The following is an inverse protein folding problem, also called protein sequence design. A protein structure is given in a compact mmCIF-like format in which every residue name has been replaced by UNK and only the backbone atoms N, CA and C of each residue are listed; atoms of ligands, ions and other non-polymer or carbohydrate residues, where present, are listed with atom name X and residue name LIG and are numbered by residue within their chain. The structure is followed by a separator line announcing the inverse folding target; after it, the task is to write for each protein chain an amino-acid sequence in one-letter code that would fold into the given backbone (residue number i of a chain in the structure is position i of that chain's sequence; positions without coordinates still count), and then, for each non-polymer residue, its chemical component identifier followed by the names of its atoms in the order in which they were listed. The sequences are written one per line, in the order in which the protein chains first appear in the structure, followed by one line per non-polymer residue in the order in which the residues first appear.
data_IF_233817007453
#
_entry.id   IF_233817007453
#
_cell.length_a   1.000
_cell.length_b   1.000
_cell.length_c   1.000
_cell.angle_alpha   90.00
_cell.angle_beta   90.00
_cell.angle_gamma   90.00
#
_symmetry.space_group_name_H-M   'P 1'
#
loop_
_entity.id
_entity.type
_entity.pdbx_description
1 polymer ?
#
# COMPACT_ATOMS: atom_id res chain seq x y z
N UNK A 1 -20.80 -40.73 14.50
CA UNK A 1 -21.86 -39.63 13.73
C UNK A 1 -21.49 -38.47 14.10
N UNK A 2 -20.58 -38.06 14.93
CA UNK A 2 -19.06 -36.28 14.70
C UNK A 2 -18.25 -36.92 13.60
N UNK A 3 -17.58 -37.70 13.71
CA UNK A 3 -17.12 -37.97 12.40
C UNK A 3 -17.26 -37.61 10.98
N UNK A 4 -18.41 -37.76 10.86
CA UNK A 4 -18.59 -37.80 9.36
C UNK A 4 -19.45 -36.08 9.03
N UNK A 5 -19.51 -35.54 10.04
CA UNK A 5 -19.76 -34.13 10.18
C UNK A 5 -18.74 -32.87 9.57
N UNK A 6 -17.44 -33.25 10.62
CA UNK A 6 -16.00 -32.92 10.02
C UNK A 6 -15.84 -33.22 9.08
N UNK A 7 -16.10 -34.40 8.50
CA UNK A 7 -15.32 -34.62 6.96
C UNK A 7 -16.27 -33.89 6.37
N UNK A 8 -17.31 -33.49 6.16
CA UNK A 8 -18.65 -33.02 5.20
C UNK A 8 -18.09 -31.33 5.63
N UNK A 9 -17.88 -30.95 6.85
CA UNK A 9 -17.24 -29.39 6.71
C UNK A 9 -16.12 -29.67 6.32
N UNK A 10 -15.26 -30.14 6.63
CA UNK A 10 -13.87 -30.16 6.04
C UNK A 10 -13.65 -29.87 4.34
N UNK A 11 -14.97 -30.95 3.70
CA UNK A 11 -14.71 -30.78 2.32
C UNK A 11 -15.79 -30.02 1.64
N UNK A 12 -16.63 -29.57 2.42
CA UNK A 12 -17.35 -28.19 2.00
C UNK A 12 -16.59 -26.98 2.48
N UNK A 13 -15.48 -26.47 3.38
CA UNK A 13 -14.48 -25.58 3.34
C UNK A 13 -13.38 -25.77 2.18
N UNK A 14 -12.89 -26.97 1.67
CA UNK A 14 -12.21 -27.46 1.02
C UNK A 14 -12.76 -26.68 -0.60
N UNK A 15 -13.76 -27.24 -0.98
CA UNK A 15 -14.63 -26.94 -2.06
C UNK A 15 -14.93 -25.26 -2.60
N UNK A 16 -15.28 -25.04 -1.37
CA UNK A 16 -15.20 -23.19 -1.07
C UNK A 16 -13.82 -22.43 -1.35
N UNK A 17 -13.09 -22.95 -0.56
CA UNK A 17 -11.50 -21.96 0.05
C UNK A 17 -11.12 -22.51 -2.61
N UNK A 18 -11.59 -23.10 -2.70
CA UNK A 18 -10.98 -23.57 -4.29
C UNK A 18 -12.00 -23.04 -5.17
N UNK A 19 -12.62 -22.67 -4.89
CA UNK A 19 -14.36 -21.79 -5.78
C UNK A 19 -13.15 -20.01 -5.61
N UNK A 20 -13.25 -19.60 -4.24
CA UNK A 20 -13.06 -18.76 -3.74
C UNK A 20 -11.83 -18.05 -4.29
N UNK A 21 -10.70 -18.93 -4.50
CA UNK A 21 -9.39 -18.99 -5.15
C UNK A 21 -9.52 -18.81 -6.85
N UNK A 22 -10.08 -19.73 -7.10
CA UNK A 22 -10.57 -19.48 -8.91
C UNK A 22 -11.57 -18.32 -9.27
N UNK A 23 -12.40 -17.94 -8.33
CA UNK A 23 -13.55 -16.55 -8.59
C UNK A 23 -12.16 -14.95 -8.50
N UNK A 24 -11.20 -15.45 -7.74
CA UNK A 24 -10.22 -14.30 -7.39
C UNK A 24 -9.19 -14.35 -9.10
N UNK A 25 -8.47 -15.56 -9.54
CA UNK A 25 -7.92 -15.43 -9.94
C UNK A 25 -8.67 -15.14 -11.90
N UNK A 26 -9.81 -15.08 -11.85
CA UNK A 26 -10.05 -14.32 -12.96
C UNK A 26 -10.77 -12.95 -12.59
N UNK A 27 -11.10 -12.58 -11.05
CA UNK A 27 -11.29 -10.89 -11.27
C UNK A 27 -9.78 -10.09 -11.09
N UNK A 28 -8.76 -10.88 -10.71
CA UNK A 28 -7.72 -10.09 -11.01
C UNK A 28 -7.06 -10.32 -12.80
N UNK A 29 -7.82 -11.38 -13.52
CA UNK A 29 -7.15 -10.88 -14.88
C UNK A 29 -8.16 -9.87 -15.40
N UNK A 30 -9.50 -9.87 -15.02
CA UNK A 30 -10.50 -8.53 -14.99
C UNK A 30 -9.79 -7.49 -15.10
N UNK A 31 -9.61 -7.21 -13.65
CA UNK A 31 -8.87 -6.05 -13.08
C UNK A 31 -7.52 -5.80 -13.52
N UNK A 32 -6.71 -6.23 -13.95
CA UNK A 32 -5.53 -5.95 -15.11
C UNK A 32 -5.41 -5.32 -16.53
N UNK A 33 -6.76 -5.95 -16.97
CA UNK A 33 -7.03 -5.47 -17.97
C UNK A 33 -7.41 -3.98 -17.71
N UNK A 34 -8.54 -3.83 -17.11
CA UNK A 34 -8.95 -2.62 -16.35
C UNK A 34 -8.19 -1.63 -15.99
N UNK A 35 -6.94 -1.78 -15.40
CA UNK A 35 -6.03 -1.14 -15.03
C UNK A 35 -5.29 -0.50 -16.05
N UNK A 36 -4.95 -1.72 -16.93
CA UNK A 36 -4.12 -1.15 -18.03
C UNK A 36 -4.32 -0.44 -19.09
N UNK A 37 -5.76 -0.57 -19.30
CA UNK A 37 -6.24 0.89 -19.88
C UNK A 37 -6.82 1.65 -19.43
N UNK A 38 -6.56 1.92 -17.97
CA UNK A 38 -6.55 3.46 -17.19
C UNK A 38 -4.70 3.81 -17.58
N UNK A 39 -3.87 3.09 -17.40
CA UNK A 39 -2.51 3.32 -17.81
C UNK A 39 -1.89 3.73 -19.07
N UNK A 40 -2.72 3.57 -19.76
CA UNK A 40 -2.83 4.14 -21.42
C UNK A 40 -3.24 5.45 -21.50
N UNK A 41 -5.03 5.59 -20.57
CA UNK A 41 -5.08 7.17 -20.97
C UNK A 41 -4.45 8.26 -20.27
N UNK A 42 -4.03 7.99 -18.73
CA UNK A 42 -2.81 8.40 -18.12
C UNK A 42 -2.34 8.76 -19.01
N UNK A 43 -1.16 8.40 -19.83
CA UNK A 43 0.16 8.40 -20.04
C UNK A 43 -0.53 9.32 -21.72
N UNK A 44 -1.57 9.40 -22.00
CA UNK A 44 -1.68 10.12 -23.26
C UNK A 44 -2.53 11.32 -22.69
N UNK A 45 -3.15 11.58 -21.85
CA UNK A 45 -3.43 12.38 -21.10
C UNK A 45 -2.38 13.78 -20.90
N UNK A 46 -1.52 12.95 -20.22
CA UNK A 46 -0.22 13.76 -19.53
C UNK A 46 0.78 14.53 -20.52
N UNK A 47 0.58 13.66 -22.02
CA UNK A 47 1.16 14.82 -23.05
C UNK A 47 0.46 15.71 -23.68
N UNK A 48 -0.35 16.00 -23.25
CA UNK A 48 -1.51 16.62 -23.95
C UNK A 48 -1.01 18.08 -22.94
N UNK A 49 -0.95 18.09 -21.74
CA UNK A 49 -1.54 18.92 -21.09
C UNK A 49 -0.20 19.63 -20.58
N UNK A 50 0.69 19.34 -21.31
CA UNK A 50 2.61 19.82 -20.88
C UNK A 50 2.83 20.13 -19.52
N UNK A 51 2.22 19.19 -18.37
CA UNK A 51 2.50 19.16 -17.25
C UNK A 51 2.79 17.77 -16.61
N UNK A 52 3.96 17.99 -17.35
CA UNK A 52 4.86 16.01 -17.21
C UNK A 52 5.00 15.86 -15.84
N UNK A 53 5.53 16.88 -14.73
CA UNK A 53 5.67 16.18 -13.46
C UNK A 53 4.22 15.73 -13.04
N UNK A 54 2.76 16.32 -13.23
CA UNK A 54 1.70 15.91 -12.37
C UNK A 54 1.20 14.63 -13.11
N UNK A 55 1.65 14.43 -14.40
CA UNK A 55 1.20 13.39 -15.65
C UNK A 55 2.14 12.32 -15.29
N UNK A 56 3.19 12.55 -14.87
CA UNK A 56 4.19 11.62 -14.92
C UNK A 56 4.17 10.86 -13.06
N UNK A 57 3.57 11.48 -11.82
CA UNK A 57 3.60 11.18 -10.63
C UNK A 57 1.83 10.29 -10.95
N UNK A 58 1.30 10.99 -11.75
CA UNK A 58 -0.02 10.08 -12.14
C UNK A 58 0.09 8.66 -12.40
N UNK A 59 0.85 8.31 -13.52
CA UNK A 59 1.21 7.26 -14.40
C UNK A 59 1.91 6.67 -13.40
N UNK A 60 3.08 6.82 -13.05
CA UNK A 60 3.46 5.96 -11.74
C UNK A 60 2.55 4.95 -11.05
N UNK A 61 1.73 6.57 -10.27
CA UNK A 61 0.65 5.63 -9.30
C UNK A 61 -0.19 4.52 -10.18
N UNK A 62 -0.67 4.49 -11.27
CA UNK A 62 -0.89 3.44 -12.00
C UNK A 62 -0.20 2.36 -12.10
N UNK A 63 0.84 3.03 -12.11
CA UNK A 63 1.87 1.94 -12.40
C UNK A 63 2.13 0.44 -11.89
N UNK A 64 2.02 1.36 -10.55
CA UNK A 64 2.98 0.55 -8.88
C UNK A 64 1.05 -0.20 -8.78
N UNK A 65 -0.24 -0.27 -9.22
CA UNK A 65 -1.91 -0.80 -9.14
C UNK A 65 -1.54 -1.87 -10.30
N UNK A 66 -0.40 -1.65 -10.94
CA UNK A 66 -0.37 -2.81 -12.51
C UNK A 66 0.59 -4.06 -11.65
N UNK A 67 1.62 -3.47 -11.46
CA UNK A 67 2.69 -3.88 -10.15
C UNK A 67 1.78 -5.25 -9.32
N UNK A 68 0.79 -4.18 -8.70
CA UNK A 68 0.32 -5.42 -7.72
C UNK A 68 -0.35 -6.35 -8.08
N UNK A 69 -1.01 -5.54 -9.04
CA UNK A 69 -1.89 -6.85 -9.93
C UNK A 69 -1.35 -8.23 -10.06
N UNK A 70 -0.23 -7.82 -11.09
CA UNK A 70 0.83 -9.08 -11.40
C UNK A 70 1.40 -9.89 -10.42
N UNK A 71 1.77 -9.28 -9.15
CA UNK A 71 1.95 -9.81 -7.97
C UNK A 71 1.31 -10.78 -7.10
N UNK A 72 -0.31 -10.45 -7.38
CA UNK A 72 -1.52 -10.60 -6.98
C UNK A 72 -1.59 -12.21 -7.80
N UNK A 73 -1.80 -11.96 -8.69
CA UNK A 73 -1.83 -12.93 -9.93
C UNK A 73 -0.64 -13.89 -9.65
N UNK A 74 0.74 -13.29 -9.23
CA UNK A 74 1.74 -14.98 -9.45
C UNK A 74 1.47 -15.81 -8.18
N UNK A 75 1.16 -14.74 -7.24
CA UNK A 75 0.61 -15.65 -5.64
C UNK A 75 -0.56 -16.68 -6.08
N UNK A 76 -1.33 -16.16 -6.76
CA UNK A 76 -2.46 -17.23 -7.51
C UNK A 76 -2.18 -18.23 -8.11
N UNK A 77 -1.10 -18.40 -9.02
CA UNK A 77 -0.88 -19.11 -9.81
C UNK A 77 -0.27 -20.13 -8.69
N UNK A 78 0.60 -19.76 -7.82
CA UNK A 78 1.54 -20.22 -6.95
C UNK A 78 0.43 -21.10 -6.20
N UNK A 79 -0.62 -20.70 -6.13
CA UNK A 79 -1.63 -21.55 -4.66
C UNK A 79 -2.38 -22.72 -5.81
N UNK A 80 -2.52 -22.24 -7.24
CA UNK A 80 -2.92 -23.09 -7.94
C UNK A 80 -1.90 -24.47 -8.26
N UNK A 81 -0.88 -24.08 -8.16
CA UNK A 81 0.26 -25.33 -8.26
C UNK A 81 0.58 -25.75 -6.87
N UNK A 82 0.69 -25.67 -6.00
CA UNK A 82 0.98 -25.87 -5.02
C UNK A 82 0.22 -25.78 -3.46
N UNK A 83 -0.95 -25.90 -3.79
CA UNK A 83 -2.01 -25.77 -2.71
C UNK A 83 -1.60 -25.08 -0.99
N UNK A 84 -0.93 -24.18 -1.62
CA UNK A 84 -0.01 -23.50 -0.27
C UNK A 84 -0.54 -21.96 -0.11
N UNK A 85 -0.91 -21.44 0.83
CA UNK A 85 -1.20 -20.16 0.97
C UNK A 85 -0.10 -19.24 1.24
N UNK A 86 0.63 -18.42 0.26
CA UNK A 86 1.66 -17.71 0.65
C UNK A 86 1.20 -16.09 0.76
N UNK A 87 0.66 -15.71 2.41
CA UNK A 87 0.18 -15.04 3.02
C UNK A 87 1.58 -13.61 2.86
N UNK A 88 2.67 -14.00 2.46
CA UNK A 88 3.69 -12.98 2.49
C UNK A 88 3.61 -11.61 1.06
N UNK A 89 3.02 -12.72 0.08
CA UNK A 89 2.56 -11.77 -0.71
C UNK A 89 1.59 -10.72 -0.73
N UNK A 90 0.55 -11.15 -0.15
CA UNK A 90 -0.58 -10.07 0.15
C UNK A 90 0.12 -8.98 1.45
N UNK A 91 1.37 -9.48 1.62
CA UNK A 91 2.15 -8.02 2.99
C UNK A 91 2.42 -7.59 2.04
N UNK A 92 3.28 -8.04 0.83
CA UNK A 92 3.92 -7.25 -0.21
C UNK A 92 3.24 -5.75 -0.66
N UNK A 93 1.71 -6.66 -1.62
CA UNK A 93 1.06 -5.93 -1.99
C UNK A 93 0.24 -4.98 -0.73
N UNK A 94 -0.20 -4.85 0.12
CA UNK A 94 -0.31 -4.03 1.06
C UNK A 94 0.42 -2.43 1.38
N UNK A 95 1.68 -3.18 1.73
CA UNK A 95 2.84 -2.16 1.58
C UNK A 95 2.50 -1.52 0.19
N UNK A 96 2.85 -1.70 -0.64
CA UNK A 96 2.90 -0.65 -2.12
C UNK A 96 1.35 -0.23 -2.37
N UNK A 97 0.77 -0.44 -1.86
CA UNK A 97 -0.82 -0.11 -2.07
C UNK A 97 -0.88 1.31 -0.97
N UNK A 98 -0.05 0.48 0.43
CA UNK A 98 -0.08 1.90 0.64
C UNK A 98 1.30 2.83 0.22
N UNK A 99 2.32 2.83 -0.05
CA UNK A 99 3.02 4.16 -0.68
C UNK A 99 2.47 4.40 -2.01
N UNK A 100 1.77 3.78 -2.39
CA UNK A 100 0.96 4.71 -3.60
C UNK A 100 -0.04 5.84 -3.41
N UNK A 101 -1.04 5.29 -1.87
CA UNK A 101 -1.86 6.42 -1.55
C UNK A 101 -0.80 7.58 -1.06
N UNK A 102 0.08 7.34 -0.34
CA UNK A 102 1.01 8.64 -0.06
C UNK A 102 1.58 9.29 -1.06
N UNK A 103 2.10 8.53 -2.31
CA UNK A 103 2.38 9.64 -3.43
C UNK A 103 1.06 10.25 -3.86
N UNK A 104 0.26 10.05 -4.46
CA UNK A 104 -1.05 10.65 -4.62
C UNK A 104 -2.11 11.32 -4.20
N UNK A 105 -1.64 10.79 -2.90
CA UNK A 105 -3.06 11.62 -2.26
C UNK A 105 -1.91 13.27 -2.11
N UNK A 106 -0.93 13.64 -1.24
CA UNK A 106 0.04 14.72 -1.03
C UNK A 106 -0.09 15.72 -2.59
N UNK A 107 0.04 15.05 -3.90
CA UNK A 107 0.61 15.87 -5.07
C UNK A 107 -1.09 15.96 -5.23
N UNK A 108 -2.03 15.49 -4.98
CA UNK A 108 -3.66 16.10 -5.29
C UNK A 108 -3.93 17.43 -4.56
N UNK A 109 -3.39 17.09 -3.03
CA UNK A 109 -3.63 18.54 -2.66
C UNK A 109 -2.33 19.68 -2.65
N UNK A 110 -1.44 19.53 -2.78
CA UNK A 110 -0.44 20.71 -3.32
C UNK A 110 -0.41 21.69 -4.40
N UNK A 111 -1.01 20.57 -5.45
CA UNK A 111 -1.08 20.48 -7.02
C UNK A 111 -2.81 21.18 -7.38
N UNK A 112 -3.36 20.99 -6.39
CA UNK A 112 -4.84 21.23 -6.88
C UNK A 112 -4.93 22.57 -5.88
N UNK A 113 -4.51 23.74 -6.36
CA UNK A 113 -4.87 25.21 -5.53
C UNK A 113 -6.31 25.19 -5.23
N UNK A 114 -6.95 24.20 -5.80
CA UNK A 114 -8.31 24.57 -6.04
C UNK A 114 -9.87 24.23 -5.35
N UNK A 115 -9.28 25.06 -4.15
CA UNK A 115 -11.11 25.51 -3.58
C UNK A 115 -10.83 26.82 -2.99
N UNK A 116 -9.89 28.06 -3.69
CA UNK A 116 -9.98 28.93 -3.71
C UNK A 116 -10.57 29.75 -3.97
N UNK A 117 -11.69 29.62 -4.54
CA UNK A 117 -12.65 30.59 -5.28
C UNK A 117 -14.02 29.98 -4.46
N UNK A 118 -14.29 30.49 -3.37
CA UNK A 118 -15.75 30.91 -2.73
C UNK A 118 -15.93 31.28 -1.52
N UNK A 119 -15.10 32.76 -1.19
CA UNK A 119 -16.34 32.88 0.28
C UNK A 119 -14.80 33.09 1.61
N UNK A 120 -14.01 33.76 1.12
CA UNK A 120 -13.97 34.81 2.16
C UNK A 120 -13.68 34.61 3.87
N UNK A 121 -13.65 33.47 4.32
CA UNK A 121 -13.94 33.22 5.55
C UNK A 121 -12.65 32.65 6.15
N UNK A 122 -11.84 33.32 7.25
CA UNK A 122 -11.09 32.77 8.28
C UNK A 122 -11.05 31.49 8.76
N UNK A 123 -12.27 31.13 8.15
CA UNK A 123 -12.22 29.29 8.69
C UNK A 123 -11.71 28.86 8.01
N UNK A 124 -11.28 29.17 7.02
CA UNK A 124 -10.71 28.00 5.56
C UNK A 124 -9.22 28.18 5.99
N UNK A 125 -8.27 29.05 6.35
CA UNK A 125 -6.89 28.88 7.11
C UNK A 125 -6.95 28.45 7.93
N UNK A 126 -8.13 27.89 8.99
CA UNK A 126 -8.11 26.90 10.09
C UNK A 126 -8.25 25.48 9.50
N UNK A 127 -8.86 25.34 8.86
CA UNK A 127 -9.36 23.88 8.07
C UNK A 127 -8.25 23.51 7.38
N UNK A 128 -6.72 24.38 6.55
CA UNK A 128 -5.95 24.40 5.60
C UNK A 128 -4.68 23.81 6.24
N UNK A 129 -4.94 24.28 8.02
CA UNK A 129 -3.82 24.48 8.89
C UNK A 129 -4.20 23.13 9.55
N UNK A 130 -5.46 22.67 9.71
CA UNK A 130 -6.27 21.83 10.54
C UNK A 130 -5.71 20.02 9.58
N UNK A 131 -5.73 20.34 8.15
CA UNK A 131 -5.52 19.22 6.70
C UNK A 131 -4.06 18.94 6.91
N UNK A 132 -3.02 20.47 6.87
CA UNK A 132 -1.29 20.16 7.07
C UNK A 132 -0.91 19.25 8.00
N UNK A 133 -1.42 19.92 9.01
CA UNK A 133 -1.68 19.19 10.96
C UNK A 133 -1.71 17.35 10.83
N UNK A 134 -2.79 16.86 9.92
CA UNK A 134 -3.31 15.72 9.91
C UNK A 134 -2.37 14.88 8.96
N UNK A 135 -1.63 15.29 7.96
CA UNK A 135 -0.58 14.98 7.26
C UNK A 135 0.50 15.30 8.07
N UNK A 136 0.74 15.79 8.68
CA UNK A 136 2.17 15.65 9.69
C UNK A 136 2.44 15.23 10.51
N UNK A 137 1.42 14.68 11.50
CA UNK A 137 1.00 14.19 12.24
C UNK A 137 1.12 12.66 11.89
N UNK A 138 0.18 12.08 10.86
CA UNK A 138 0.20 10.76 9.55
C UNK A 138 2.12 10.54 9.48
N UNK A 139 2.73 11.31 8.79
CA UNK A 139 4.04 11.23 8.58
C UNK A 139 4.85 10.82 9.81
N UNK A 140 4.76 11.84 10.98
CA UNK A 140 5.19 11.43 12.17
C UNK A 140 4.96 10.04 12.92
N UNK A 141 3.75 9.46 13.20
CA UNK A 141 3.36 8.49 13.25
C UNK A 141 4.28 6.98 12.38
N UNK A 142 4.01 7.15 11.35
CA UNK A 142 4.95 6.25 9.99
C UNK A 142 6.34 6.37 10.29
N UNK A 143 7.03 7.61 10.37
CA UNK A 143 8.71 7.22 10.79
C UNK A 143 8.68 7.50 12.39
N UNK A 144 7.92 7.31 12.84
CA UNK A 144 7.90 7.22 14.63
C UNK A 144 8.03 5.46 14.89
N UNK A 145 7.39 4.73 13.55
CA UNK A 145 7.24 2.96 13.80
C UNK A 145 8.47 2.96 13.94
N UNK A 146 9.28 3.13 12.39
CA UNK A 146 10.59 2.88 12.24
C UNK A 146 11.87 3.49 13.40
N UNK A 147 11.61 4.30 13.79
CA UNK A 147 13.13 4.88 14.56
C UNK A 147 12.47 3.38 15.89
N UNK A 148 11.70 3.29 16.54
CA UNK A 148 11.45 2.36 17.26
C UNK A 148 12.18 1.20 17.37
N UNK A 149 12.78 0.69 16.13
CA UNK A 149 13.48 -0.61 15.85
C UNK A 149 15.12 -0.37 15.51
N UNK A 150 15.38 0.87 16.04
CA UNK A 150 16.78 1.38 16.03
C UNK A 150 17.67 1.54 17.33
N UNK A 151 17.06 1.49 18.38
CA UNK A 151 17.25 2.08 19.86
C UNK A 151 17.51 1.01 20.86
N UNK A 152 17.30 -0.18 20.59
CA UNK A 152 18.04 -1.88 21.11
C UNK A 152 19.04 -1.89 20.99
N UNK A 153 19.74 -1.82 20.10
CA UNK A 153 21.12 -1.89 19.74
C UNK A 153 22.40 -0.42 20.19
N UNK A 154 22.26 -0.25 20.65
CA UNK A 154 22.50 1.51 20.92
C UNK A 154 22.90 1.25 22.51
N UNK A 155 22.49 0.40 23.14
CA UNK A 155 22.37 0.00 24.48
C UNK A 155 23.44 -0.89 25.38
N UNK A 156 23.64 -1.33 24.20
CA UNK A 156 24.56 -2.93 24.53
C UNK A 156 25.64 -2.94 24.37
N UNK A 157 26.30 -1.83 23.17
CA UNK A 157 27.85 -1.31 22.66
C UNK A 157 28.50 0.24 23.94
N UNK A 158 27.68 0.86 24.68
CA UNK A 158 28.12 1.50 25.68
C UNK A 158 28.31 1.19 27.01
N UNK A 159 27.88 -0.19 27.38
CA UNK A 159 28.16 -0.88 28.83
C UNK A 159 29.31 -1.41 28.47
N UNK A 160 30.00 -2.16 27.63
CA UNK A 160 31.23 -2.57 27.25
C UNK A 160 32.32 -1.74 27.37
N UNK A 161 32.28 -0.43 26.86
CA UNK A 161 33.27 0.51 26.57
C UNK A 161 33.61 1.18 28.44
N UNK A 162 32.37 1.15 29.23
CA UNK A 162 32.69 1.78 30.87
C UNK A 162 33.37 0.85 31.40
N UNK A 163 33.34 -0.47 31.15
CA UNK A 163 34.05 -1.26 31.80
C UNK A 163 35.35 -1.41 31.30
N UNK A 164 36.23 -1.34 30.54
CA UNK A 164 37.25 -1.31 30.22
C UNK A 164 38.12 0.18 30.37
N UNK A 165 37.68 1.06 30.80
CA UNK A 165 38.40 2.44 31.10
C UNK A 165 38.34 2.79 32.59
N UNK A 166 37.53 1.86 33.16
CA UNK A 166 37.84 1.47 35.23
C UNK A 166 39.18 0.97 35.46
N UNK A 167 39.48 -0.03 34.75
CA UNK A 167 41.00 -1.16 35.05
C UNK A 167 41.90 -0.36 34.33
N UNK A 168 42.41 1.27 34.22
CA UNK A 168 43.29 0.90 33.61
C UNK A 168 43.48 2.70 34.45
#
# INVERSE_FOLDING_TARGET
MIASFEDRLLSTLRAFNHILHAFLAIALVLASIMVLWEFIMAVVHSFEINNLAHGFLQALGTLFIVWTLSSLISAEINYVQTGVFHVVVFIEVAMITLLRQLIVEPVRTVTAGQTLEQATNTWHYGLLLASLLVIGILHKLVTSSEKKGSDHESSTSSSNLSDHKKML
#
